data_IF_074375291920
#
_entry.id   IF_074375291920
#
_cell.length_a   1.000
_cell.length_b   1.000
_cell.length_c   1.000
_cell.angle_alpha   90.00
_cell.angle_beta   90.00
_cell.angle_gamma   90.00
#
_symmetry.space_group_name_H-M   'P 1'
#
loop_
_entity.id
_entity.type
_entity.pdbx_description
1 polymer ?
#
# COMPACT_ATOMS: atom_id res chain seq x y z
N UNK A 1 7.91 -10.45 3.08
CA UNK A 1 7.93 -9.23 4.07
C UNK A 1 6.19 -9.67 4.60
N UNK A 2 5.85 -9.30 5.75
CA UNK A 2 4.25 -9.80 5.87
C UNK A 2 3.33 -8.79 5.93
N UNK A 3 2.27 -8.70 6.30
CA UNK A 3 0.71 -7.70 6.02
C UNK A 3 1.22 -6.70 7.21
N UNK A 4 2.10 -6.82 7.97
CA UNK A 4 1.80 -5.93 8.99
C UNK A 4 3.15 -4.83 9.17
N UNK A 5 4.34 -5.84 8.93
CA UNK A 5 5.26 -4.61 8.28
C UNK A 5 4.79 -4.27 7.14
N UNK A 6 4.44 -4.72 6.09
CA UNK A 6 4.32 -3.66 4.84
C UNK A 6 3.02 -2.64 5.24
N UNK A 7 2.29 -2.58 5.68
CA UNK A 7 0.62 -0.91 6.72
C UNK A 7 2.29 -0.25 7.33
N UNK A 8 2.75 -0.69 8.00
CA UNK A 8 3.65 0.22 8.93
C UNK A 8 5.05 0.78 8.05
N UNK A 9 5.44 0.22 7.10
CA UNK A 9 6.75 0.53 5.74
C UNK A 9 6.00 1.95 5.55
N UNK A 10 6.69 2.90 5.63
CA UNK A 10 7.09 4.06 4.91
C UNK A 10 7.33 4.01 3.21
N UNK A 11 6.40 4.90 2.95
CA UNK A 11 6.16 5.12 1.26
C UNK A 11 7.06 5.30 0.64
N UNK A 12 8.31 6.16 1.15
CA UNK A 12 9.65 5.72 -0.10
C UNK A 12 10.32 4.96 0.17
N UNK A 13 10.16 4.06 1.29
CA UNK A 13 10.67 2.77 2.04
C UNK A 13 10.27 1.55 0.53
N UNK A 14 8.80 1.40 0.46
CA UNK A 14 8.43 0.60 -0.50
C UNK A 14 8.72 0.75 -2.11
N UNK A 15 8.24 2.23 -2.22
CA UNK A 15 8.88 2.58 -3.29
C UNK A 15 10.42 2.34 -3.91
N UNK A 16 11.67 2.32 -2.62
CA UNK A 16 12.70 1.69 -2.99
C UNK A 16 13.04 -0.17 -3.24
N UNK A 17 11.86 -0.35 -2.39
CA UNK A 17 11.86 -2.04 -2.12
C UNK A 17 11.17 -2.57 -3.63
N UNK A 18 10.21 -1.80 -4.05
CA UNK A 18 9.23 -2.49 -4.96
C UNK A 18 9.37 -1.80 -6.74
N UNK A 19 10.69 -0.70 -6.37
CA UNK A 19 11.05 -0.15 -7.59
C UNK A 19 9.86 0.70 -8.60
N UNK A 20 8.89 0.98 -7.53
CA UNK A 20 7.86 1.32 -8.18
C UNK A 20 7.32 3.05 -7.82
N UNK A 21 6.99 3.95 -8.38
CA UNK A 21 7.76 4.94 -7.95
C UNK A 21 6.59 5.91 -6.51
N UNK A 22 7.14 6.80 -5.83
CA UNK A 22 6.18 6.67 -5.13
C UNK A 22 4.80 8.30 -5.40
N UNK A 23 4.39 8.11 -6.11
CA UNK A 23 3.34 9.08 -6.83
C UNK A 23 2.35 7.59 -7.36
N UNK A 24 2.59 6.70 -7.78
CA UNK A 24 1.68 5.61 -8.25
C UNK A 24 1.29 4.93 -6.70
N UNK A 25 2.21 4.19 -6.14
CA UNK A 25 2.28 3.79 -4.75
C UNK A 25 0.66 4.82 -3.93
N UNK A 26 1.38 5.88 -3.97
CA UNK A 26 -0.07 6.76 -3.06
C UNK A 26 -1.00 7.12 -4.02
N UNK A 27 -1.29 7.08 -5.20
CA UNK A 27 -2.39 6.77 -5.73
C UNK A 27 -3.21 5.57 -5.11
N UNK A 28 -2.80 4.37 -5.33
CA UNK A 28 -2.90 3.28 -4.83
C UNK A 28 -3.91 3.08 -3.38
N UNK A 29 -2.54 3.36 -2.32
CA UNK A 29 -3.42 3.71 -0.93
C UNK A 29 -4.60 4.69 -1.29
N UNK A 30 -4.52 5.95 -1.97
CA UNK A 30 -5.48 6.35 -2.52
C UNK A 30 -6.77 6.19 -2.57
N UNK A 31 -6.85 4.72 -3.56
CA UNK A 31 -7.84 4.37 -3.63
C UNK A 31 -8.05 3.70 -5.23
N UNK A 32 -7.21 3.93 -5.79
CA UNK A 32 -6.71 3.84 -7.74
C UNK A 32 -5.86 2.33 -7.73
N UNK A 33 -7.45 1.87 -8.52
CA UNK A 33 -7.20 0.17 -9.07
C UNK A 33 -5.59 -0.33 -9.38
N UNK A 34 -5.02 -1.81 -8.70
CA UNK A 34 -3.63 -1.32 -9.35
C UNK A 34 -4.38 -3.03 -10.59
N UNK A 35 -3.17 -2.91 -11.63
CA UNK A 35 -3.17 -3.89 -12.31
C UNK A 35 -2.58 -5.46 -11.86
N UNK A 36 -2.81 -6.30 -12.52
CA UNK A 36 -2.44 -7.69 -12.43
C UNK A 36 -1.04 -7.63 -12.05
N UNK A 37 -0.28 -7.24 -13.14
CA UNK A 37 1.46 -7.15 -13.68
C UNK A 37 2.00 -6.33 -12.41
N UNK A 38 1.16 -5.13 -11.69
CA UNK A 38 1.66 -4.01 -10.45
C UNK A 38 1.84 -5.41 -9.76
N UNK A 39 0.43 -6.02 -9.11
CA UNK A 39 0.52 -6.86 -8.20
C UNK A 39 1.44 -7.70 -8.13
N UNK A 40 1.60 -8.42 -9.06
CA UNK A 40 2.48 -9.97 -9.09
C UNK A 40 4.28 -8.91 -8.72
N UNK A 41 4.57 -7.84 -9.69
CA UNK A 41 5.88 -6.89 -9.50
C UNK A 41 6.04 -6.78 -7.95
N UNK A 42 5.10 -6.09 -7.25
CA UNK A 42 4.90 -6.01 -5.80
C UNK A 42 5.40 -7.62 -4.85
N UNK A 43 4.81 -8.31 -5.57
CA UNK A 43 4.66 -10.06 -5.06
C UNK A 43 5.91 -10.13 -4.52
N UNK A 44 6.63 -10.12 -5.90
CA UNK A 44 8.07 -10.82 -6.03
C UNK A 44 9.10 -9.68 -5.28
N UNK A 45 8.71 -8.99 -5.16
CA UNK A 45 9.73 -7.30 -4.44
C UNK A 45 9.68 -7.41 -3.41
N UNK A 46 8.59 -8.10 -2.12
CA UNK A 46 8.21 -8.47 -0.95
C UNK A 46 8.61 -9.27 -0.75
N UNK A 47 8.69 -10.82 -1.15
CA UNK A 47 8.57 -11.77 -0.91
C UNK A 47 7.11 -12.22 -0.44
N UNK A 48 6.05 -12.08 -0.84
CA UNK A 48 4.71 -11.77 -0.40
C UNK A 48 4.09 -12.31 -1.72
N UNK A 49 2.95 -13.81 -1.14
CA UNK A 49 1.94 -13.78 -2.31
C UNK A 49 1.25 -12.68 -3.04
N UNK A 50 0.76 -12.66 -4.33
CA UNK A 50 0.01 -11.49 -4.90
C UNK A 50 -1.59 -11.41 -3.93
N UNK A 51 -2.41 -12.23 -3.52
CA UNK A 51 -3.29 -11.95 -2.76
C UNK A 51 -3.24 -11.01 -1.23
N UNK A 52 -1.78 -11.52 -0.42
CA UNK A 52 -1.27 -10.84 0.35
C UNK A 52 -1.79 -8.88 0.37
N UNK A 53 -0.59 -9.11 -0.92
CA UNK A 53 -0.47 -7.75 -1.47
C UNK A 53 -1.62 -7.27 -1.62
N UNK A 54 -2.31 -7.39 -1.95
CA UNK A 54 -3.76 -6.83 -2.33
C UNK A 54 -4.62 -6.81 -0.87
N UNK A 55 -4.01 -7.51 0.09
CA UNK A 55 -4.96 -7.53 1.30
C UNK A 55 -3.89 -6.15 2.27
N UNK A 56 -2.95 -6.14 1.72
CA UNK A 56 -2.15 -5.40 2.72
C UNK A 56 -2.35 -3.96 2.31
N UNK A 57 -2.40 -3.76 0.91
CA UNK A 57 -2.94 -2.44 0.14
C UNK A 57 -4.35 -1.97 0.59
N UNK A 58 -5.24 -3.17 0.81
CA UNK A 58 -6.66 -2.67 1.18
C UNK A 58 -6.71 -2.44 3.12
N UNK A 59 -5.63 -3.38 3.55
CA UNK A 59 -6.16 -2.34 5.23
C UNK A 59 -5.07 -0.95 5.07
N UNK A 60 -4.05 -1.11 4.60
CA UNK A 60 -3.18 -0.04 4.57
C UNK A 60 -4.04 1.50 3.81
N UNK A 61 -5.33 1.34 2.99
CA UNK A 61 -6.04 2.38 2.66
C UNK A 61 -7.16 2.31 3.64
N UNK A 62 -8.07 1.63 4.38
CA UNK A 62 -8.77 1.78 6.01
C UNK A 62 -8.47 2.17 6.60
N UNK A 63 -6.86 2.28 7.01
CA UNK A 63 -6.18 2.87 7.78
C UNK A 63 -6.22 4.24 7.28
N UNK A 64 -5.52 4.87 6.44
CA UNK A 64 -5.59 6.07 5.91
C UNK A 64 -6.43 7.08 5.80
N UNK A 65 -7.70 6.02 5.48
CA UNK A 65 -9.53 6.59 5.50
C UNK A 65 -9.98 6.86 6.81
N UNK A 66 -9.46 6.52 7.83
CA UNK A 66 -10.18 6.57 9.25
C UNK A 66 -9.20 7.69 9.93
N UNK A 67 -7.70 7.74 9.55
CA UNK A 67 -6.92 9.02 9.94
C UNK A 67 -7.95 10.36 8.91
N UNK A 68 -7.91 10.04 7.98
CA UNK A 68 -8.76 11.00 7.55
C UNK A 68 -9.92 11.69 8.09
N UNK A 69 -10.63 10.81 8.23
CA UNK A 69 -11.96 11.24 9.12
C UNK A 69 -11.83 11.44 10.27
N UNK A 70 -11.09 11.17 11.23
CA UNK A 70 -10.46 11.82 12.23
C UNK A 70 -10.30 13.40 12.15
N UNK A 71 -9.30 13.66 11.40
CA UNK A 71 -8.83 15.02 11.46
C UNK A 71 -10.12 16.07 10.48
N UNK A 72 -10.49 15.67 9.91
CA UNK A 72 -12.20 15.99 9.10
C UNK A 72 -13.25 16.28 10.42
N UNK A 73 -13.08 15.51 11.43
CA UNK A 73 -13.74 15.99 12.62
C UNK A 73 -13.64 16.72 14.03
N UNK A 74 -12.36 17.09 13.62
CA UNK A 74 -11.36 17.58 14.65
C UNK A 74 -11.34 19.41 14.35
N UNK A 75 -11.71 19.66 12.77
CA UNK A 75 -11.66 20.91 12.44
C UNK A 75 -12.40 22.09 12.11
#
# INVERSE_FOLDING_TARGET
MDIEAFIETQIIELARITGINQGNLSKFFSGQLMTERTINRMADALDMEPHEVLRAVNLRRKKTDCEKSQLALAS
#
